data_IF_051206304622
#
_entry.id   IF_051206304622
#
_cell.length_a   1.000
_cell.length_b   1.000
_cell.length_c   1.000
_cell.angle_alpha   90.00
_cell.angle_beta   90.00
_cell.angle_gamma   90.00
#
_symmetry.space_group_name_H-M   'P 1'
#
loop_
_entity.id
_entity.type
_entity.pdbx_description
1 polymer ?
#
# COMPACT_ATOMS: atom_id res chain seq x y z
N UNK A 1 18.69 -18.89 29.84
CA UNK A 1 19.08 -18.85 29.12
C UNK A 1 17.65 -19.31 28.22
N UNK A 2 16.86 -20.07 28.71
CA UNK A 2 15.07 -20.09 27.72
C UNK A 2 14.37 -18.45 27.73
N UNK A 3 14.81 -17.52 29.09
CA UNK A 3 14.21 -16.21 28.62
C UNK A 3 14.62 -15.37 27.46
N UNK A 4 15.85 -15.91 27.44
CA UNK A 4 16.68 -15.16 25.78
C UNK A 4 16.06 -15.86 24.71
N UNK A 5 15.91 -16.83 24.57
CA UNK A 5 15.77 -17.60 23.44
C UNK A 5 13.48 -16.81 23.37
N UNK A 6 13.00 -17.24 24.56
CA UNK A 6 11.66 -17.10 24.10
C UNK A 6 11.51 -15.30 23.53
N UNK A 7 12.15 -14.63 24.00
CA UNK A 7 12.30 -13.18 24.03
C UNK A 7 12.60 -12.80 22.61
N UNK A 8 13.65 -13.59 22.03
CA UNK A 8 14.39 -13.37 20.70
C UNK A 8 13.10 -14.01 19.71
N UNK A 9 12.28 -15.08 20.05
CA UNK A 9 11.44 -15.07 19.40
C UNK A 9 9.75 -14.45 19.31
N UNK A 10 9.69 -13.84 20.38
CA UNK A 10 8.76 -12.95 20.31
C UNK A 10 8.92 -11.46 19.67
N UNK A 11 10.03 -11.38 19.65
CA UNK A 11 10.86 -10.16 18.74
C UNK A 11 10.12 -10.00 17.21
N UNK A 12 11.12 -11.60 16.74
CA UNK A 12 10.98 -12.10 15.73
C UNK A 12 9.15 -12.15 14.94
N UNK A 13 8.30 -13.04 16.12
CA UNK A 13 6.99 -12.95 15.49
C UNK A 13 6.49 -11.52 15.79
N UNK A 14 6.63 -10.38 16.45
CA UNK A 14 6.14 -9.45 16.18
C UNK A 14 6.36 -8.64 14.95
N UNK A 15 8.22 -8.68 14.90
CA UNK A 15 7.99 -7.92 13.64
C UNK A 15 8.07 -8.41 12.11
N UNK A 16 7.70 -9.72 12.36
CA UNK A 16 6.54 -10.45 11.03
C UNK A 16 4.93 -10.13 10.91
N UNK A 17 4.92 -9.85 12.15
CA UNK A 17 3.62 -9.60 12.09
C UNK A 17 3.33 -8.38 11.43
N UNK A 18 3.81 -6.88 12.09
CA UNK A 18 3.84 -6.04 11.93
C UNK A 18 4.50 -5.22 10.00
N UNK A 19 5.01 -6.47 9.68
CA UNK A 19 5.33 -6.32 8.13
C UNK A 19 4.88 -7.04 7.38
N UNK A 20 3.76 -8.08 7.46
CA UNK A 20 2.99 -8.42 7.37
C UNK A 20 1.77 -7.45 6.89
N UNK A 21 1.25 -7.01 8.48
CA UNK A 21 0.49 -5.71 7.59
C UNK A 21 0.92 -4.76 7.13
N UNK A 22 2.47 -4.11 6.85
CA UNK A 22 2.54 -2.93 6.12
C UNK A 22 2.20 -3.67 4.82
N UNK A 23 2.80 -4.96 4.36
CA UNK A 23 2.53 -5.78 3.16
C UNK A 23 1.32 -5.16 2.60
N UNK A 24 0.56 -5.73 3.74
CA UNK A 24 -1.33 -5.78 3.26
C UNK A 24 -1.72 -4.31 3.09
N UNK A 25 -1.16 -3.36 3.74
CA UNK A 25 -1.65 -1.67 3.42
C UNK A 25 -1.21 -1.26 2.04
N UNK A 26 0.20 -2.08 1.52
CA UNK A 26 0.34 -1.90 0.44
C UNK A 26 -0.16 -2.23 -0.80
N UNK A 27 -0.98 -3.71 -0.39
CA UNK A 27 -1.58 -4.62 -1.47
C UNK A 27 -3.29 -3.58 -1.64
N UNK A 28 -3.41 -3.35 -0.53
CA UNK A 28 -4.94 -2.49 -0.24
C UNK A 28 -5.05 -1.27 -1.08
N UNK A 29 -3.65 -0.42 -0.99
CA UNK A 29 -3.45 0.90 -1.77
C UNK A 29 -3.38 0.47 -3.02
N UNK A 30 -3.03 -0.47 -3.35
CA UNK A 30 -2.91 -1.23 -5.10
C UNK A 30 -4.39 -0.95 -5.76
N UNK A 31 -4.97 -2.17 -4.51
CA UNK A 31 -6.47 -2.62 -5.00
C UNK A 31 -7.33 -0.62 -5.13
N UNK A 32 -7.10 -0.46 -4.08
CA UNK A 32 -8.09 1.20 -4.12
C UNK A 32 -7.96 1.77 -5.05
N UNK A 33 -6.28 1.97 -6.08
CA UNK A 33 -5.92 2.60 -7.21
C UNK A 33 -6.25 1.76 -8.00
N UNK A 34 -6.47 0.69 -8.15
CA UNK A 34 -7.03 0.16 -9.25
C UNK A 34 -8.53 0.54 -9.72
N UNK A 35 -9.44 0.44 -8.43
CA UNK A 35 -10.64 1.27 -7.87
C UNK A 35 -11.07 1.93 -8.75
N UNK A 36 -10.28 3.01 -8.26
CA UNK A 36 -10.08 4.31 -9.02
C UNK A 36 -10.32 4.63 -10.32
N UNK A 37 -9.05 4.10 -10.75
CA UNK A 37 -8.98 3.52 -12.35
C UNK A 37 -10.16 3.25 -13.13
N UNK A 38 -10.37 1.77 -12.56
CA UNK A 38 -11.89 1.79 -12.85
C UNK A 38 -12.98 2.37 -12.73
N UNK A 39 -13.45 3.23 -11.99
CA UNK A 39 -14.20 4.41 -11.75
C UNK A 39 -14.46 5.12 -12.77
N UNK A 40 -13.08 5.83 -13.11
CA UNK A 40 -12.58 6.92 -13.82
C UNK A 40 -12.34 6.95 -14.98
N UNK A 41 -11.98 5.49 -15.97
CA UNK A 41 -11.32 5.05 -16.75
C UNK A 41 -12.51 4.90 -17.72
N UNK A 42 -13.72 4.33 -17.58
CA UNK A 42 -15.05 4.03 -18.40
C UNK A 42 -15.17 4.98 -18.93
N UNK A 43 -15.25 5.51 -20.17
CA UNK A 43 -16.32 6.87 -20.60
C UNK A 43 -17.53 6.04 -20.65
N UNK A 44 -17.85 5.24 -21.08
CA UNK A 44 -18.92 4.45 -21.37
C UNK A 44 -19.88 3.91 -20.30
N UNK A 45 -19.15 4.23 -18.47
CA UNK A 45 -19.64 3.10 -17.69
C UNK A 45 -19.21 4.30 -16.22
N UNK A 46 -19.00 5.52 -16.07
CA UNK A 46 -18.51 6.12 -14.87
C UNK A 46 -18.57 7.40 -14.53
N UNK A 47 -17.95 8.30 -13.76
CA UNK A 47 -17.88 9.67 -13.37
C UNK A 47 -17.78 10.58 -14.70
N UNK A 48 -17.54 10.32 -15.76
CA UNK A 48 -18.09 10.35 -17.13
C UNK A 48 -19.49 10.42 -18.13
N UNK A 49 -20.13 11.21 -17.95
CA UNK A 49 -21.76 11.56 -18.55
C UNK A 49 -21.72 11.38 -19.94
N UNK A 50 -22.44 10.78 -20.83
CA UNK A 50 -22.43 10.47 -21.99
C UNK A 50 -23.63 11.41 -22.71
N UNK A 51 -24.65 12.42 -22.48
CA UNK A 51 -25.74 13.28 -22.80
C UNK A 51 -25.76 14.56 -23.19
N UNK A 52 -24.25 14.92 -23.30
CA UNK A 52 -24.06 16.60 -24.16
C UNK A 52 -22.64 16.45 -24.52
N UNK A 53 -22.10 16.63 -25.50
CA UNK A 53 -21.06 16.53 -26.66
C UNK A 53 -19.67 16.86 -26.29
N UNK A 54 -18.79 16.43 -27.11
CA UNK A 54 -18.62 14.71 -27.35
C UNK A 54 -18.06 14.16 -26.00
N UNK A 55 -17.67 12.73 -25.60
CA UNK A 55 -18.21 12.19 -24.47
C UNK A 55 -16.85 12.48 -24.14
N UNK A 56 -15.81 12.76 -24.69
CA UNK A 56 -14.11 12.91 -24.46
C UNK A 56 -13.73 13.58 -23.42
N UNK A 57 -14.88 14.87 -23.25
CA UNK A 57 -14.54 16.30 -22.36
C UNK A 57 -15.09 16.53 -21.36
N UNK A 58 -16.25 15.85 -20.75
CA UNK A 58 -17.44 15.90 -19.39
C UNK A 58 -17.01 15.29 -18.89
N UNK A 59 -16.85 15.75 -17.37
CA UNK A 59 -16.39 15.13 -16.42
C UNK A 59 -17.28 15.72 -15.12
N UNK A 60 -18.43 14.70 -14.43
CA UNK A 60 -18.48 15.13 -13.20
C UNK A 60 -18.17 16.47 -12.53
N UNK A 61 -17.36 16.10 -12.12
CA UNK A 61 -16.58 17.18 -11.40
C UNK A 61 -16.43 18.57 -11.49
N UNK A 62 -16.46 19.55 -10.40
CA UNK A 62 -16.74 20.88 -10.63
C UNK A 62 -18.57 21.16 -11.33
N UNK A 63 -19.41 20.11 -11.69
CA UNK A 63 -21.01 20.74 -11.98
C UNK A 63 -21.66 21.35 -11.09
N UNK A 64 -22.66 21.80 -11.67
CA UNK A 64 -23.26 22.20 -10.76
C UNK A 64 -24.86 22.69 -11.55
N UNK A 65 -25.77 22.91 -10.79
CA UNK A 65 -27.62 23.00 -11.73
C UNK A 65 -27.14 24.45 -11.80
N UNK A 66 -26.66 25.19 -10.69
CA UNK A 66 -27.41 26.83 -11.29
C UNK A 66 -25.73 27.33 -11.11
N UNK A 67 -24.48 27.20 -11.14
CA UNK A 67 -24.06 27.84 -11.68
C UNK A 67 -22.66 27.50 -12.61
N UNK A 68 -22.54 26.22 -12.53
CA UNK A 68 -21.70 25.60 -13.62
C UNK A 68 -22.30 24.33 -14.37
N UNK A 69 -23.07 24.48 -15.02
CA UNK A 69 -24.02 23.23 -16.39
C UNK A 69 -22.99 22.39 -16.85
N UNK A 70 -21.65 22.47 -17.10
CA UNK A 70 -20.18 21.96 -17.48
C UNK A 70 -19.04 21.47 -16.39
N UNK A 71 -19.06 20.14 -16.25
CA UNK A 71 -18.18 20.00 -15.39
C UNK A 71 -16.64 19.73 -16.06
N UNK A 72 -15.48 19.43 -15.17
CA UNK A 72 -13.98 19.81 -15.88
C UNK A 72 -13.49 18.83 -15.78
N UNK A 73 -13.29 18.29 -17.08
CA UNK A 73 -12.35 17.00 -17.27
C UNK A 73 -10.82 17.12 -16.89
N UNK A 74 -10.29 18.28 -16.95
CA UNK A 74 -9.01 18.51 -15.98
C UNK A 74 -9.01 17.61 -14.74
N UNK A 75 -9.92 17.82 -14.07
CA UNK A 75 -10.30 17.31 -12.84
C UNK A 75 -10.45 15.45 -12.98
N UNK A 76 -10.84 15.02 -13.80
CA UNK A 76 -11.21 13.94 -13.88
C UNK A 76 -9.68 13.36 -13.96
N UNK A 77 -9.04 13.62 -15.24
CA UNK A 77 -7.78 12.94 -16.04
C UNK A 77 -6.55 13.50 -14.77
N UNK A 78 -6.49 14.36 -13.43
CA UNK A 78 -5.32 14.57 -12.38
C UNK A 78 -6.05 13.72 -11.74
N UNK A 79 -7.63 12.99 -11.28
CA UNK A 79 -7.58 12.38 -10.11
C UNK A 79 -6.96 10.76 -10.75
N UNK A 80 -7.26 10.59 -12.12
CA UNK A 80 -6.52 9.33 -13.14
C UNK A 80 -5.23 9.11 -12.73
N UNK A 81 -4.38 10.63 -13.21
CA UNK A 81 -3.05 10.70 -12.91
C UNK A 81 -2.54 10.13 -11.55
N UNK A 82 -3.21 10.69 -10.47
CA UNK A 82 -2.80 10.48 -9.20
C UNK A 82 -3.01 9.12 -9.06
N UNK A 83 -3.98 8.37 -9.01
CA UNK A 83 -4.62 7.30 -8.92
C UNK A 83 -3.45 6.14 -9.70
N UNK A 84 -3.00 6.60 -11.33
CA UNK A 84 -1.67 6.08 -12.11
C UNK A 84 -0.19 5.81 -11.52
N UNK A 85 0.16 7.08 -10.92
CA UNK A 85 1.51 7.40 -10.71
C UNK A 85 0.92 6.18 -9.16
N UNK A 86 0.03 6.77 -8.10
CA UNK A 86 0.20 6.26 -6.99
C UNK A 86 0.51 4.49 -7.31
N UNK A 87 -0.37 3.72 -8.15
CA UNK A 87 -0.41 2.24 -8.19
C UNK A 87 1.04 1.81 -8.57
N UNK A 88 1.76 2.42 -9.59
CA UNK A 88 3.19 2.06 -9.81
C UNK A 88 3.69 1.95 -8.91
N UNK A 89 4.18 3.53 -8.42
CA UNK A 89 4.98 3.33 -7.18
C UNK A 89 4.65 2.29 -5.98
N UNK A 90 3.13 2.07 -5.20
CA UNK A 90 2.73 0.94 -4.62
C UNK A 90 3.50 -0.20 -4.91
N UNK A 91 2.96 -0.50 -6.03
CA UNK A 91 3.78 -1.55 -6.45
C UNK A 91 5.33 -1.86 -6.68
N UNK A 92 6.05 -0.96 -6.84
CA UNK A 92 7.50 -0.85 -6.65
C UNK A 92 7.98 -0.90 -5.26
N UNK A 93 7.11 0.08 -4.21
CA UNK A 93 7.13 -0.19 -3.27
C UNK A 93 7.06 -2.17 -2.08
N UNK A 94 5.91 -2.30 -2.86
CA UNK A 94 5.59 -3.90 -2.35
C UNK A 94 6.75 -4.12 -3.11
N UNK A 95 7.06 -4.55 -4.14
CA UNK A 95 8.49 -5.34 -4.78
C UNK A 95 9.94 -4.94 -3.62
N UNK A 96 9.79 -3.72 -3.30
CA UNK A 96 11.21 -3.15 -2.95
C UNK A 96 11.20 -3.72 -0.93
N UNK A 97 9.32 -4.03 -0.45
CA UNK A 97 9.55 -4.60 1.12
C UNK A 97 9.59 -5.88 1.26
N UNK A 98 9.21 -6.98 -0.27
CA UNK A 98 9.65 -8.50 -0.47
C UNK A 98 11.30 -8.34 -0.13
N UNK A 99 11.80 -7.74 -1.01
CA UNK A 99 13.82 -7.95 -0.94
C UNK A 99 14.04 -8.24 0.93
N UNK A 100 13.33 -7.40 1.29
CA UNK A 100 13.55 -7.70 2.47
C UNK A 100 13.80 -8.76 3.81
N UNK A 101 12.86 -9.75 2.77
CA UNK A 101 12.95 -11.17 2.86
C UNK A 101 13.85 -11.61 3.00
N UNK A 102 15.11 -11.62 1.68
CA UNK A 102 16.07 -12.07 1.24
C UNK A 102 17.54 -11.18 1.46
N UNK A 103 16.94 -10.07 2.05
CA UNK A 103 18.37 -9.45 2.35
C UNK A 103 18.15 -8.59 3.34
N UNK A 104 19.07 -9.01 4.62
CA UNK A 104 19.42 -7.95 5.71
C UNK A 104 19.59 -6.76 5.74
N UNK A 105 20.50 -6.45 4.40
CA UNK A 105 20.95 -4.77 4.31
C UNK A 105 19.99 -3.91 4.14
N UNK A 106 18.44 -4.56 3.71
CA UNK A 106 17.54 -4.25 2.74
C UNK A 106 16.85 -3.43 4.22
N UNK A 107 16.64 -4.37 5.05
CA UNK A 107 15.53 -4.14 6.15
C UNK A 107 16.55 -2.95 7.18
N UNK A 108 17.59 -2.31 6.99
CA UNK A 108 18.33 -1.25 7.80
C UNK A 108 18.52 -0.14 6.92
N UNK A 109 17.46 -0.36 5.47
CA UNK A 109 17.54 1.21 5.26
C UNK A 109 16.07 1.57 4.72
N UNK A 110 15.42 1.21 6.27
CA UNK A 110 13.75 1.52 6.43
C UNK A 110 13.62 3.55 6.02
N UNK A 111 14.65 4.17 6.15
CA UNK A 111 14.60 5.47 5.97
C UNK A 111 14.09 5.67 4.78
N UNK A 112 14.65 5.06 3.60
CA UNK A 112 14.63 4.92 2.30
C UNK A 112 12.50 4.70 2.21
N UNK A 113 12.63 3.99 2.57
CA UNK A 113 10.97 3.79 2.71
C UNK A 113 10.11 4.57 3.25
N UNK A 114 10.68 4.76 4.24
CA UNK A 114 10.06 5.87 5.29
C UNK A 114 9.56 7.61 4.67
N UNK A 115 10.67 7.88 3.70
CA UNK A 115 11.19 9.18 3.15
C UNK A 115 9.67 9.03 2.28
N UNK A 116 9.56 7.77 1.32
CA UNK A 116 8.86 7.24 0.29
C UNK A 116 7.45 7.47 0.35
N UNK A 117 6.81 6.82 1.90
CA UNK A 117 5.57 6.89 2.42
C UNK A 117 5.17 8.17 2.70
N UNK A 118 6.21 8.76 3.21
CA UNK A 118 6.15 10.07 3.45
C UNK A 118 5.59 11.55 2.74
N UNK A 119 6.16 11.53 1.22
CA UNK A 119 6.13 11.61 -0.18
C UNK A 119 4.39 11.59 -0.36
N UNK A 120 4.52 10.09 -0.11
CA UNK A 120 3.06 9.45 -1.16
C UNK A 120 2.25 9.83 -0.44
N UNK A 121 1.84 9.95 1.02
CA UNK A 121 0.90 10.05 2.37
C UNK A 121 0.26 11.76 1.82
N UNK A 122 1.56 12.80 1.33
CA UNK A 122 1.04 13.93 0.67
C UNK A 122 0.73 14.19 -0.54
N UNK A 123 1.05 13.15 -1.73
CA UNK A 123 0.56 13.04 -2.61
C UNK A 123 -0.93 12.31 -2.52
N UNK A 124 -1.33 11.56 -1.84
CA UNK A 124 -2.54 10.87 -1.59
C UNK A 124 -3.69 12.16 -1.31
N UNK A 125 -3.19 12.72 0.04
CA UNK A 125 -3.49 13.88 0.65
C UNK A 125 -4.03 15.37 -0.09
N UNK A 126 -3.22 15.75 -1.66
CA UNK A 126 -3.95 16.36 -1.93
C UNK A 126 -4.24 16.01 -3.25
N UNK A 127 -4.17 14.71 -3.69
CA UNK A 127 -5.75 13.81 -4.56
C UNK A 127 -6.98 14.30 -3.77
N UNK A 128 -6.97 13.84 -2.54
CA UNK A 128 -8.08 13.39 -2.04
C UNK A 128 -8.95 15.19 -1.48
N UNK A 129 -8.00 15.67 -1.16
CA UNK A 129 -8.46 17.36 -1.22
C UNK A 129 -8.91 18.23 -2.43
N UNK A 130 -8.23 17.33 -3.48
CA UNK A 130 -8.51 18.13 -4.92
C UNK A 130 -9.84 17.28 -5.16
N UNK A 131 -10.03 16.36 -5.10
CA UNK A 131 -11.45 16.08 -5.10
C UNK A 131 -12.43 16.04 -4.48
N UNK A 132 -12.19 16.27 -3.26
CA UNK A 132 -13.46 16.81 -1.97
C UNK A 132 -13.87 18.54 -2.38
N UNK A 133 -12.78 19.48 -3.15
CA UNK A 133 -12.86 20.89 -3.25
C UNK A 133 -13.55 20.68 -4.39
N UNK A 134 -13.96 20.24 -5.60
CA UNK A 134 -14.15 19.68 -6.62
C UNK A 134 -15.69 18.66 -6.69
N UNK A 135 -15.98 18.55 -5.83
CA UNK A 135 -16.84 17.65 -5.85
C UNK A 135 -18.56 18.23 -6.18
N UNK A 136 -19.09 17.24 -7.19
CA UNK A 136 -20.43 17.68 -7.86
C UNK A 136 -21.18 18.44 -7.04
N UNK A 137 -22.47 19.37 -7.40
CA UNK A 137 -23.17 19.29 -6.63
C UNK A 137 -24.30 17.91 -6.38
N UNK A 138 -25.32 18.56 -5.26
CA UNK A 138 -26.09 17.26 -4.75
C UNK A 138 -27.05 16.58 -5.77
N UNK A 139 -27.65 17.87 -6.66
CA UNK A 139 -28.49 17.62 -7.49
C UNK A 139 -28.48 17.28 -9.36
N UNK A 140 -27.20 17.83 -9.16
CA UNK A 140 -26.18 16.94 -10.34
C UNK A 140 -25.70 15.24 -10.28
N UNK A 141 -25.47 15.07 -8.93
CA UNK A 141 -24.85 13.88 -8.51
C UNK A 141 -26.45 12.87 -8.44
N UNK A 142 -27.67 13.74 -8.06
CA UNK A 142 -28.63 12.89 -8.13
C UNK A 142 -29.31 12.86 -9.70
N UNK A 143 -28.89 13.77 -10.56
CA UNK A 143 -29.63 13.63 -11.74
C UNK A 143 -28.87 12.88 -12.84
N UNK A 144 -27.56 12.27 -12.37
CA UNK A 144 -26.95 11.27 -13.46
C UNK A 144 -26.74 10.30 -12.30
N UNK A 145 -26.88 9.95 -11.42
CA UNK A 145 -27.00 8.81 -10.58
C UNK A 145 -25.46 8.45 -10.34
N UNK A 146 -24.21 9.03 -10.25
CA UNK A 146 -23.20 9.03 -10.15
C UNK A 146 -22.67 9.46 -8.67
N UNK A 147 -23.04 9.32 -7.49
CA UNK A 147 -23.33 9.73 -6.18
C UNK A 147 -22.49 8.83 -5.92
N UNK A 148 -22.74 7.25 -5.61
CA UNK A 148 -21.87 5.92 -4.98
C UNK A 148 -20.26 6.32 -5.97
N UNK A 149 -20.25 6.60 -6.90
CA UNK A 149 -19.32 6.45 -7.49
C UNK A 149 -17.96 7.99 -6.96
N UNK A 150 -18.70 8.65 -7.08
CA UNK A 150 -18.22 9.85 -6.94
C UNK A 150 -17.36 9.46 -5.05
N UNK A 151 -18.36 9.09 -4.42
CA UNK A 151 -18.40 9.43 -2.88
C UNK A 151 -17.06 7.84 -2.62
N UNK A 152 -17.17 6.91 -3.83
CA UNK A 152 -16.58 5.70 -3.47
C UNK A 152 -14.63 6.34 -3.74
N UNK A 153 -14.82 7.05 -5.13
CA UNK A 153 -13.56 7.75 -5.63
C UNK A 153 -12.98 8.88 -4.08
N UNK A 154 -13.64 9.41 -3.49
CA UNK A 154 -13.30 10.24 -2.27
C UNK A 154 -13.19 9.42 -1.58
N UNK A 155 -13.24 8.51 -0.66
CA UNK A 155 -13.28 7.27 0.41
C UNK A 155 -12.08 6.83 -0.17
N UNK A 156 -12.03 6.18 -0.89
CA UNK A 156 -10.70 5.41 -1.33
C UNK A 156 -9.67 6.42 -1.72
N UNK A 157 -9.64 7.79 -2.29
CA UNK A 157 -8.45 8.85 -2.28
C UNK A 157 -8.16 9.17 -0.33
N UNK A 158 -8.73 9.01 0.39
CA UNK A 158 -8.20 9.79 1.57
C UNK A 158 -7.95 8.19 2.25
N UNK A 159 -8.77 7.15 1.54
CA UNK A 159 -8.19 5.86 2.54
C UNK A 159 -6.91 5.35 2.17
N UNK A 160 -6.59 5.85 0.85
CA UNK A 160 -4.98 5.42 0.69
C UNK A 160 -4.23 6.57 1.25
N UNK A 161 -4.53 7.95 1.44
CA UNK A 161 -3.54 8.84 2.22
C UNK A 161 -3.75 7.99 3.92
N UNK A 162 -5.05 7.39 4.23
CA UNK A 162 -4.77 6.81 5.70
C UNK A 162 -3.44 5.96 5.82
N UNK A 163 -3.56 5.25 4.67
CA UNK A 163 -2.99 3.60 5.02
C UNK A 163 -1.40 4.19 4.80
N UNK A 164 -0.88 4.88 4.13
CA UNK A 164 -0.07 5.44 3.48
C UNK A 164 0.60 5.85 5.23
N UNK A 165 -0.15 7.42 6.17
CA UNK A 165 0.40 7.60 7.12
C UNK A 165 0.69 6.75 8.46
N UNK A 166 -0.24 5.37 8.35
CA UNK A 166 0.15 4.23 9.34
C UNK A 166 1.00 3.48 8.82
N UNK A 167 1.56 3.40 7.34
CA UNK A 167 3.05 2.93 6.79
C UNK A 167 4.12 3.37 7.52
N UNK A 168 4.18 4.80 7.92
CA UNK A 168 5.23 5.65 8.14
C UNK A 168 5.44 4.96 9.40
N UNK A 169 4.41 4.90 10.19
CA UNK A 169 4.88 4.25 11.94
C UNK A 169 5.29 3.11 11.32
N UNK A 170 4.25 2.19 10.76
CA UNK A 170 5.11 0.69 10.82
C UNK A 170 6.31 0.67 10.14
N UNK A 171 7.13 1.33 9.12
CA UNK A 171 8.44 1.36 9.47
C UNK A 171 9.35 1.47 10.09
N UNK A 172 8.84 2.80 10.97
CA UNK A 172 9.49 2.76 12.03
C UNK A 172 9.37 1.79 13.46
N UNK A 173 8.05 1.72 13.43
CA UNK A 173 7.93 0.49 14.35
C UNK A 173 8.58 -0.95 14.39
N UNK A 174 8.58 -1.56 12.94
CA UNK A 174 9.63 -2.56 12.26
C UNK A 174 10.90 -2.37 13.04
N UNK A 175 11.27 -1.10 11.97
CA UNK A 175 12.86 -0.99 12.93
C UNK A 175 13.25 -1.08 13.96
N UNK A 176 12.55 0.01 15.24
CA UNK A 176 12.70 -0.23 16.65
C UNK A 176 12.38 -1.33 17.27
N UNK A 177 11.34 -2.47 16.49
CA UNK A 177 11.19 -3.80 17.06
C UNK A 177 12.52 -4.87 16.81
N UNK A 178 12.54 -4.34 15.46
CA UNK A 178 14.06 -5.11 14.76
C UNK A 178 15.35 -4.86 15.41
N UNK A 179 15.47 -3.92 16.40
CA UNK A 179 17.02 -3.62 16.75
C UNK A 179 16.87 -3.99 18.42
N UNK A 180 15.54 -3.84 18.82
CA UNK A 180 15.23 -4.58 20.57
C UNK A 180 14.93 -5.78 20.44
N UNK A 181 14.26 -6.60 19.85
CA UNK A 181 13.88 -7.61 19.76
C UNK A 181 14.28 -8.65 18.86
N UNK A 182 15.21 -8.38 17.66
CA UNK A 182 15.51 -9.75 17.07
C UNK A 182 14.76 -9.00 15.50
N UNK A 183 15.53 -9.46 14.46
CA UNK A 183 15.08 -9.16 13.10
C UNK A 183 14.27 -10.25 12.32
N UNK A 184 13.44 -10.17 11.30
CA UNK A 184 13.03 -11.39 10.55
C UNK A 184 14.10 -12.20 9.96
N UNK A 185 14.44 -13.50 10.00
CA UNK A 185 15.46 -14.11 9.87
C UNK A 185 14.98 -14.21 8.41
N UNK A 186 16.12 -14.67 7.47
CA UNK A 186 16.14 -13.81 5.96
C UNK A 186 16.21 -15.12 5.87
N UNK A 187 16.03 -15.14 4.07
CA UNK A 187 16.23 -16.97 3.54
C UNK A 187 17.29 -17.32 3.33
N UNK A 188 18.40 -16.15 3.92
CA UNK A 188 19.95 -16.94 3.99
C UNK A 188 20.02 -17.31 5.19
N UNK A 189 19.51 -17.04 6.30
CA UNK A 189 19.81 -17.44 7.83
C UNK A 189 19.26 -18.52 8.03
N UNK A 190 17.84 -19.18 7.22
CA UNK A 190 17.57 -20.46 7.18
C UNK A 190 18.11 -21.18 6.98
N UNK A 191 18.66 -21.28 5.42
CA UNK A 191 19.24 -21.98 4.84
C UNK A 191 20.86 -22.37 5.47
N UNK A 192 21.54 -21.75 6.66
CA UNK A 192 23.17 -21.90 7.42
C UNK A 192 22.22 -23.08 8.68
N UNK A 193 20.74 -22.57 9.03
CA UNK A 193 20.44 -23.52 10.10
C UNK A 193 20.07 -24.52 9.93
N UNK A 194 19.40 -24.67 8.70
CA UNK A 194 19.15 -25.91 8.25
C UNK A 194 20.78 -26.81 7.59
N UNK A 195 21.71 -26.56 7.58
CA UNK A 195 22.79 -26.59 7.38
C UNK A 195 23.45 -27.89 8.39
N UNK A 196 23.13 -26.61 9.44
CA UNK A 196 23.99 -26.56 10.75
C UNK A 196 23.20 -28.21 11.16
N UNK A 197 21.90 -28.17 11.51
CA UNK A 197 20.85 -29.19 11.92
C UNK A 197 21.32 -30.62 11.17
N UNK A 198 21.56 -30.22 9.63
CA UNK A 198 21.77 -31.83 9.22
C UNK A 198 23.18 -32.16 9.59
N UNK A 199 24.40 -31.59 9.79
CA UNK A 199 25.49 -31.31 10.45
C UNK A 199 25.83 -32.27 11.71
N UNK A 200 24.64 -31.48 12.60
CA UNK A 200 24.64 -32.38 14.22
C UNK A 200 24.09 -33.91 13.54
N UNK A 201 23.15 -34.30 12.95
CA UNK A 201 22.04 -34.92 12.99
C UNK A 201 23.28 -36.47 12.28
N UNK A 202 24.47 -35.72 11.29
CA UNK A 202 25.12 -36.19 10.69
C UNK A 202 26.40 -36.97 12.13
N UNK A 203 26.68 -35.98 12.90
CA UNK A 203 27.49 -36.34 14.13
C UNK A 203 26.93 -37.08 14.95
N UNK A 204 25.67 -37.11 15.13
CA UNK A 204 24.67 -37.94 16.41
C UNK A 204 24.38 -39.49 15.53
N UNK A 205 24.78 -39.47 14.17
CA UNK A 205 24.34 -40.87 13.25
C UNK A 205 25.83 -41.32 13.77
N UNK A 206 26.77 -40.93 13.44
CA UNK A 206 28.53 -41.30 13.42
C UNK A 206 28.64 -41.86 14.98
N UNK A 207 28.47 -40.87 15.99
CA UNK A 207 28.30 -41.45 17.27
C UNK A 207 27.77 -42.76 17.85
N UNK A 208 26.56 -42.92 17.04
CA UNK A 208 25.93 -44.24 17.33
C UNK A 208 26.37 -45.64 16.79
N UNK A 209 26.84 -45.21 15.69
CA UNK A 209 27.77 -46.62 15.22
C UNK A 209 29.53 -47.06 15.08
N UNK A 210 29.98 -45.96 15.73
CA UNK A 210 31.18 -45.99 16.57
C UNK A 210 30.83 -46.68 18.19
N UNK A 211 29.56 -46.64 18.36
CA UNK A 211 29.27 -47.27 20.07
C UNK A 211 28.64 -48.56 19.46
N UNK A 212 28.38 -49.26 18.22
CA UNK A 212 27.73 -50.76 18.21
C UNK A 212 28.80 -51.72 17.67
#
# INVERSE_FOLDING_TARGET
>A
MARRILGAYMGDATVATLFSIKMLFYLTIMGFSITILALMGKNSDGIWIHSVPPAEQYCAYKSSLEVNHHGIASYCKYIVAVAAIGLVISFFQFCYGLLGIFFKWQQKLWYIEDAFNLFFWAWWLVGAIVATAARPSTGMLNLHNNRTEVNAVEALLWGNMCLYFFNIFLVFFIYWVGETGGWIPTVADYRVLTSLEKDQLGKEAQLHQDSA
#
